data_IF_802423673718
#
_entry.id   IF_802423673718
#
_cell.length_a   1.000
_cell.length_b   1.000
_cell.length_c   1.000
_cell.angle_alpha   90.00
_cell.angle_beta   90.00
_cell.angle_gamma   90.00
#
_symmetry.space_group_name_H-M   'P 1'
#
loop_
_entity.id
_entity.type
_entity.pdbx_description
1 polymer ?
#
# COMPACT_ATOMS: atom_id res chain seq x y z
N UNK A 1 -39.70 -78.46 -24.65
CA UNK A 1 -38.24 -77.85 -24.67
C UNK A 1 -38.18 -77.17 -26.32
N UNK A 2 -37.92 -76.20 -26.69
CA UNK A 2 -38.16 -75.49 -28.38
C UNK A 2 -37.95 -73.71 -28.34
N UNK A 3 -37.14 -74.02 -29.02
CA UNK A 3 -36.55 -72.63 -30.03
C UNK A 3 -35.62 -71.49 -29.10
N UNK A 4 -35.16 -71.14 -30.79
CA UNK A 4 -33.94 -69.77 -30.62
C UNK A 4 -34.55 -68.88 -30.82
N UNK A 5 -34.08 -67.64 -31.56
CA UNK A 5 -33.04 -66.49 -31.10
C UNK A 5 -33.18 -65.16 -31.14
N UNK A 6 -32.01 -64.32 -30.81
CA UNK A 6 -32.10 -62.74 -30.85
C UNK A 6 -31.97 -61.66 -29.94
N UNK A 7 -30.75 -60.75 -30.47
CA UNK A 7 -30.62 -59.39 -30.53
C UNK A 7 -30.75 -58.83 -28.61
N UNK A 8 -29.34 -57.79 -29.12
CA UNK A 8 -29.38 -56.78 -28.76
C UNK A 8 -28.76 -55.72 -27.22
N UNK A 9 -27.81 -55.41 -27.09
CA UNK A 9 -27.36 -54.10 -26.47
C UNK A 9 -26.47 -53.30 -25.94
N UNK A 10 -25.63 -52.43 -26.20
CA UNK A 10 -24.70 -51.88 -26.11
C UNK A 10 -23.93 -51.81 -24.56
N UNK A 11 -22.60 -51.81 -25.04
CA UNK A 11 -21.80 -50.73 -24.08
C UNK A 11 -20.30 -49.97 -24.58
N UNK A 12 -20.35 -49.16 -24.91
CA UNK A 12 -19.33 -48.04 -25.27
C UNK A 12 -18.06 -48.39 -24.70
N UNK A 13 -16.94 -47.62 -25.41
CA UNK A 13 -15.83 -47.12 -25.88
C UNK A 13 -14.85 -46.08 -26.27
N UNK A 14 -14.61 -45.08 -26.30
CA UNK A 14 -13.15 -44.37 -26.62
C UNK A 14 -13.26 -44.13 -28.12
N UNK A 15 -13.34 -42.91 -28.52
CA UNK A 15 -13.10 -42.15 -29.46
C UNK A 15 -12.66 -41.36 -28.88
N UNK A 16 -11.30 -40.72 -28.82
CA UNK A 16 -10.60 -38.78 -29.09
C UNK A 16 -10.43 -38.38 -30.24
N UNK A 17 -11.52 -37.45 -30.45
CA UNK A 17 -11.67 -36.95 -31.86
C UNK A 17 -11.32 -35.37 -31.86
N UNK A 18 -9.76 -35.33 -32.32
CA UNK A 18 -9.24 -34.09 -32.41
C UNK A 18 -10.05 -33.04 -34.03
N UNK A 19 -10.84 -32.04 -33.63
CA UNK A 19 -11.53 -30.92 -33.93
C UNK A 19 -10.50 -30.06 -34.44
N UNK A 20 -10.29 -29.27 -35.80
CA UNK A 20 -9.97 -27.82 -36.14
C UNK A 20 -10.66 -27.47 -36.54
N UNK A 21 -10.67 -25.95 -36.83
CA UNK A 21 -11.52 -24.74 -37.14
C UNK A 21 -11.84 -23.99 -36.23
N UNK A 22 -12.21 -22.34 -36.81
CA UNK A 22 -11.91 -21.68 -38.04
C UNK A 22 -11.97 -20.15 -37.75
N UNK A 23 -11.28 -19.24 -38.50
CA UNK A 23 -11.70 -17.45 -38.66
C UNK A 23 -10.70 -16.72 -39.06
N UNK A 24 -10.87 -17.05 -40.27
CA UNK A 24 -10.94 -15.65 -41.71
C UNK A 24 -9.50 -14.95 -41.73
N UNK A 25 -8.50 -14.59 -42.33
CA UNK A 25 -8.41 -13.79 -43.54
C UNK A 25 -8.04 -12.28 -43.35
N UNK A 26 -7.45 -12.00 -44.05
CA UNK A 26 -6.58 -11.18 -45.10
C UNK A 26 -7.71 -9.48 -44.53
N UNK A 27 -6.46 -8.06 -44.55
CA UNK A 27 -5.22 -7.93 -45.86
C UNK A 27 -4.07 -7.62 -45.60
N UNK A 28 -2.35 -8.43 -45.91
CA UNK A 28 -1.23 -7.20 -46.59
C UNK A 28 -1.85 -6.65 -47.22
N UNK A 29 -1.97 -5.39 -47.57
CA UNK A 29 -1.54 -4.09 -48.47
C UNK A 29 -0.54 -3.92 -48.44
N UNK A 30 0.16 -3.90 -49.90
CA UNK A 30 1.86 -3.89 -49.70
C UNK A 30 2.49 -2.36 -50.03
N UNK A 31 3.62 -2.01 -49.86
CA UNK A 31 4.32 -1.35 -49.78
C UNK A 31 4.38 -0.03 -49.76
N UNK A 32 5.58 0.66 -49.01
CA UNK A 32 5.62 1.67 -48.42
C UNK A 32 5.98 2.78 -47.17
N UNK A 33 6.53 3.15 -46.14
CA UNK A 33 7.40 3.73 -46.79
C UNK A 33 9.22 3.75 -45.41
N UNK A 34 10.23 3.17 -46.11
CA UNK A 34 10.83 3.51 -44.69
C UNK A 34 11.81 5.37 -45.17
N UNK A 35 11.61 5.73 -44.06
CA UNK A 35 13.05 6.57 -43.92
C UNK A 35 13.93 6.23 -42.75
N UNK A 36 15.04 6.18 -43.17
CA UNK A 36 16.23 6.68 -42.19
C UNK A 36 16.04 6.37 -40.68
N UNK A 37 17.13 5.15 -40.19
CA UNK A 37 17.96 5.11 -38.79
C UNK A 37 17.90 6.78 -37.98
N UNK A 38 17.00 6.87 -36.97
CA UNK A 38 18.02 7.06 -35.41
C UNK A 38 17.00 6.65 -34.31
N UNK A 39 17.25 5.34 -34.57
CA UNK A 39 16.63 4.11 -33.16
C UNK A 39 17.58 4.75 -32.64
N UNK A 40 17.70 5.51 -31.26
CA UNK A 40 18.25 5.06 -30.24
C UNK A 40 17.94 3.79 -29.62
N UNK A 41 19.33 3.03 -29.34
CA UNK A 41 18.81 2.24 -28.09
C UNK A 41 17.97 2.17 -27.15
N UNK A 42 16.95 2.61 -27.04
CA UNK A 42 16.11 2.26 -25.74
C UNK A 42 16.60 1.22 -25.26
N UNK A 43 16.99 1.48 -23.97
CA UNK A 43 17.94 0.37 -22.90
C UNK A 43 16.63 -0.37 -22.55
N UNK A 44 16.43 -1.50 -23.16
CA UNK A 44 15.56 -2.79 -22.86
C UNK A 44 15.10 -2.28 -21.08
N UNK A 45 15.61 -1.84 -20.22
CA UNK A 45 15.45 -1.29 -18.60
C UNK A 45 14.42 -0.38 -18.89
N UNK A 46 14.24 0.17 -19.83
CA UNK A 46 13.37 1.60 -19.93
C UNK A 46 11.89 1.13 -20.53
N UNK A 47 12.13 -0.32 -20.91
CA UNK A 47 10.69 -0.50 -21.60
C UNK A 47 10.02 -1.88 -20.92
N UNK A 48 10.62 -1.95 -19.90
CA UNK A 48 10.37 -2.93 -18.81
C UNK A 48 9.85 -2.65 -17.68
N UNK A 49 10.48 -1.08 -17.49
CA UNK A 49 9.61 -0.73 -16.41
C UNK A 49 8.70 0.43 -16.90
N UNK A 50 8.72 0.99 -17.82
CA UNK A 50 6.97 1.11 -18.82
C UNK A 50 5.85 0.46 -18.85
N UNK A 51 6.05 -0.85 -18.46
CA UNK A 51 5.28 -2.28 -18.88
C UNK A 51 5.02 -2.47 -17.33
N UNK A 52 6.02 -2.11 -16.37
CA UNK A 52 5.48 -2.79 -14.63
C UNK A 52 4.68 -1.46 -14.15
N UNK A 53 4.86 -0.19 -14.73
CA UNK A 53 4.24 1.19 -14.47
C UNK A 53 2.70 0.78 -14.94
N UNK A 54 2.64 0.52 -16.01
CA UNK A 54 1.15 0.31 -16.99
C UNK A 54 0.26 -1.04 -16.07
N UNK A 55 0.46 -1.68 -16.43
CA UNK A 55 0.59 -3.15 -15.44
C UNK A 55 -0.25 -2.64 -13.56
N UNK A 56 0.63 -1.87 -12.89
CA UNK A 56 0.64 -1.39 -11.92
C UNK A 56 -0.96 -0.80 -11.80
N UNK A 57 -0.81 0.29 -13.13
CA UNK A 57 -1.92 1.31 -13.20
C UNK A 57 -3.19 0.69 -13.68
N UNK A 58 -2.80 -0.54 -14.58
CA UNK A 58 -4.30 -1.38 -14.94
C UNK A 58 -5.10 -1.68 -13.96
N UNK A 59 -4.14 -2.57 -13.20
CA UNK A 59 -4.57 -3.42 -11.73
C UNK A 59 -5.12 -2.29 -10.61
N UNK A 60 -5.11 -1.26 -10.40
CA UNK A 60 -5.46 0.00 -10.13
C UNK A 60 -6.82 0.28 -10.31
N UNK A 61 -6.97 0.33 -11.81
CA UNK A 61 -8.48 0.81 -12.45
C UNK A 61 -8.61 -0.15 -12.24
N UNK A 62 -8.86 -1.59 -12.50
CA UNK A 62 -9.42 -2.42 -12.86
C UNK A 62 -10.20 -3.39 -11.28
N UNK A 63 -9.46 -3.59 -9.98
CA UNK A 63 -9.68 -3.70 -9.13
C UNK A 63 -9.87 -1.59 -8.57
N UNK A 64 -11.40 -1.59 -8.03
CA UNK A 64 -11.62 -0.14 -7.50
C UNK A 64 -10.51 -0.18 -6.11
N UNK A 65 -9.75 -0.66 -6.01
CA UNK A 65 -9.03 -0.59 -4.63
C UNK A 65 -8.76 0.55 -4.79
N UNK A 66 -9.04 1.85 -3.62
CA UNK A 66 -8.07 3.26 -3.97
C UNK A 66 -6.81 2.98 -2.53
N UNK A 67 -5.80 2.55 -3.20
CA UNK A 67 -5.13 2.44 -2.29
C UNK A 67 -4.31 3.52 -1.98
N UNK A 68 -3.09 4.34 -0.99
CA UNK A 68 -3.36 5.39 -0.64
C UNK A 68 -2.37 6.02 -1.88
N UNK A 69 -2.41 7.07 -2.00
CA UNK A 69 -2.06 7.84 -3.26
C UNK A 69 0.17 8.13 -3.40
N UNK A 70 0.57 6.98 -4.03
CA UNK A 70 2.02 6.62 -3.88
C UNK A 70 2.60 5.56 -3.17
N UNK A 71 3.45 5.02 -3.70
CA UNK A 71 4.31 4.05 -3.04
C UNK A 71 4.94 4.59 -1.58
N UNK A 72 4.95 3.54 -0.17
CA UNK A 72 5.71 4.09 0.70
C UNK A 72 7.43 4.01 0.67
N UNK A 73 7.67 5.32 0.75
CA UNK A 73 9.06 5.07 0.35
C UNK A 73 9.28 6.04 2.01
N UNK A 74 10.05 5.51 2.67
CA UNK A 74 10.58 5.52 3.82
C UNK A 74 12.29 5.73 4.42
N UNK A 75 12.45 6.72 5.09
CA UNK A 75 13.85 7.19 5.48
C UNK A 75 14.25 6.10 6.90
N UNK A 76 14.82 5.24 6.75
CA UNK A 76 15.30 4.39 8.57
C UNK A 76 16.34 5.24 8.82
N UNK A 77 15.83 5.49 10.45
CA UNK A 77 17.38 5.88 11.25
C UNK A 77 17.60 4.35 11.77
N UNK A 78 18.70 4.49 12.14
CA UNK A 78 19.45 3.15 13.00
C UNK A 78 18.99 3.22 14.49
N UNK A 79 18.49 3.21 15.11
CA UNK A 79 17.15 3.53 16.17
C UNK A 79 16.11 3.14 16.21
N UNK A 80 15.30 2.28 14.88
CA UNK A 80 14.03 2.22 14.63
C UNK A 80 13.31 3.28 14.37
N UNK A 81 13.55 4.77 13.96
CA UNK A 81 12.82 5.62 13.37
C UNK A 81 12.84 5.55 12.00
N UNK A 82 11.32 6.10 11.65
CA UNK A 82 11.31 6.36 9.94
C UNK A 82 10.69 8.06 9.84
N UNK A 83 11.46 8.19 8.39
CA UNK A 83 10.69 9.14 8.09
C UNK A 83 10.26 9.24 6.57
N UNK A 84 9.50 9.95 6.57
CA UNK A 84 8.73 10.14 5.26
C UNK A 84 9.42 10.53 3.76
N UNK A 85 9.88 10.29 2.71
CA UNK A 85 10.72 10.79 1.92
C UNK A 85 9.75 10.89 0.69
N UNK A 86 8.47 10.81 0.70
CA UNK A 86 7.11 10.88 -0.08
C UNK A 86 5.61 11.74 0.86
N UNK A 87 5.51 12.83 0.17
CA UNK A 87 4.09 13.11 1.21
C UNK A 87 3.15 11.74 0.92
N UNK A 88 2.02 11.45 2.04
CA UNK A 88 1.78 10.73 2.28
C UNK A 88 -0.28 11.12 2.05
N UNK A 89 -0.83 10.74 1.28
CA UNK A 89 -2.40 10.84 1.31
C UNK A 89 -3.13 9.60 1.85
N UNK A 90 -3.90 10.06 2.85
CA UNK A 90 -5.17 9.06 3.08
C UNK A 90 -6.76 10.25 2.68
N UNK A 91 -7.33 9.28 2.14
CA UNK A 91 -8.80 9.31 1.92
C UNK A 91 -9.49 8.17 2.47
N UNK A 92 -10.91 8.34 3.18
CA UNK A 92 -11.74 7.12 2.95
C UNK A 92 -11.93 6.30 1.56
N UNK A 93 -11.91 5.26 1.20
CA UNK A 93 -12.51 4.54 -0.12
C UNK A 93 -13.61 4.79 -0.65
N UNK A 94 -14.46 4.22 0.53
CA UNK A 94 -15.81 4.36 0.42
C UNK A 94 -16.47 5.88 0.80
N UNK A 95 -17.59 6.57 -0.39
CA UNK A 95 -18.16 7.85 -0.61
C UNK A 95 -18.95 8.34 0.71
N UNK A 96 -19.54 7.23 1.50
CA UNK A 96 -20.07 7.50 2.62
C UNK A 96 -19.39 8.21 4.04
N UNK A 97 -17.99 7.40 4.34
CA UNK A 97 -16.98 7.53 4.92
C UNK A 97 -16.25 9.04 4.86
N UNK A 98 -16.14 9.29 3.60
CA UNK A 98 -15.58 11.10 3.00
C UNK A 98 -16.86 11.71 3.60
N UNK A 99 -18.00 11.52 3.96
CA UNK A 99 -18.83 12.54 4.65
C UNK A 99 -18.51 12.90 5.79
N UNK A 100 -17.64 12.04 6.94
CA UNK A 100 -17.52 12.02 8.12
C UNK A 100 -15.75 12.47 8.35
N UNK A 101 -15.18 11.96 7.81
CA UNK A 101 -13.37 11.63 7.72
C UNK A 101 -13.02 12.69 6.51
N UNK A 102 -12.27 13.62 6.89
CA UNK A 102 -11.43 14.76 5.63
C UNK A 102 -10.13 14.08 5.90
N UNK A 103 -10.01 14.27 4.03
CA UNK A 103 -8.20 13.60 3.71
C UNK A 103 -7.05 14.28 4.84
N UNK A 104 -6.16 13.48 5.41
CA UNK A 104 -5.07 13.13 6.46
C UNK A 104 -4.10 13.42 5.15
N UNK A 105 -3.30 14.58 5.08
CA UNK A 105 -1.94 14.78 4.29
C UNK A 105 -1.19 14.97 5.01
N UNK A 106 0.05 13.44 5.17
CA UNK A 106 1.26 13.66 5.77
C UNK A 106 2.36 14.28 5.01
N UNK A 107 3.16 15.22 5.39
CA UNK A 107 4.22 15.93 4.59
C UNK A 107 5.39 15.04 4.59
N UNK A 108 6.15 15.59 3.82
CA UNK A 108 7.69 14.53 3.57
C UNK A 108 8.32 14.87 4.88
N UNK A 109 9.11 14.29 5.46
CA UNK A 109 10.01 14.44 6.54
C UNK A 109 9.27 14.17 7.56
N UNK A 110 8.22 13.76 7.57
CA UNK A 110 7.36 13.07 9.08
C UNK A 110 8.30 11.92 9.69
N UNK A 111 8.40 12.61 10.42
CA UNK A 111 9.41 10.94 11.75
C UNK A 111 8.11 10.72 12.29
N UNK A 112 8.16 9.17 12.31
CA UNK A 112 7.28 8.19 13.12
C UNK A 112 7.99 6.94 13.70
N UNK A 113 7.76 6.35 14.51
CA UNK A 113 8.15 5.44 15.48
C UNK A 113 6.89 3.91 15.32
N UNK A 114 5.90 4.20 14.36
CA UNK A 114 5.15 3.34 14.52
C UNK A 114 4.50 2.57 15.95
N UNK A 115 4.73 3.91 16.81
CA UNK A 115 4.92 2.88 18.38
C UNK A 115 3.28 3.15 18.87
N UNK A 116 2.70 3.32 18.20
CA UNK A 116 1.11 3.39 18.55
C UNK A 116 -0.09 2.27 18.22
N UNK A 117 0.98 0.69 17.64
CA UNK A 117 0.42 -0.01 17.06
C UNK A 117 1.45 -0.82 18.59
N UNK A 118 0.85 -1.90 19.84
CA UNK A 118 1.62 -2.17 20.84
C UNK A 118 2.36 -3.59 19.78
N UNK A 119 3.95 -3.66 19.83
CA UNK A 119 4.74 -4.46 19.47
C UNK A 119 4.04 -6.00 19.41
N UNK A 120 3.49 -6.40 20.76
CA UNK A 120 2.91 -7.91 20.66
C UNK A 120 2.10 -7.98 19.13
N UNK A 121 1.58 -7.21 18.32
CA UNK A 121 0.72 -7.56 17.30
C UNK A 121 1.80 -6.86 16.15
N UNK A 122 3.02 -6.78 16.39
CA UNK A 122 4.18 -7.10 14.86
C UNK A 122 4.31 -8.31 14.56
N UNK A 123 4.01 -9.07 15.19
CA UNK A 123 4.42 -10.79 14.79
C UNK A 123 2.63 -11.26 13.85
N UNK A 124 2.08 -10.47 13.55
CA UNK A 124 1.08 -10.14 12.87
C UNK A 124 0.56 -9.23 11.90
N UNK A 125 0.99 -8.23 12.00
CA UNK A 125 1.46 -7.12 11.55
C UNK A 125 3.32 -7.11 11.10
N UNK A 126 3.48 -7.08 10.09
CA UNK A 126 5.46 -7.22 9.64
C UNK A 126 5.53 -5.96 8.88
N UNK A 127 6.43 -5.40 9.69
CA UNK A 127 6.42 -3.45 9.47
C UNK A 127 7.25 -3.09 8.40
N UNK A 128 7.53 -4.30 7.23
CA UNK A 128 7.19 -3.80 5.86
C UNK A 128 5.93 -3.54 5.03
N UNK A 129 4.83 -4.24 6.27
CA UNK A 129 3.60 -4.81 5.70
C UNK A 129 2.12 -3.82 5.64
N UNK A 130 1.33 -4.19 5.49
CA UNK A 130 -0.03 -3.48 4.87
C UNK A 130 -0.70 -2.47 5.96
N UNK A 131 0.58 -2.65 7.42
CA UNK A 131 -0.22 -1.50 8.17
C UNK A 131 0.44 -0.15 8.27
N UNK A 132 1.57 -0.10 8.01
CA UNK A 132 2.84 1.13 7.86
C UNK A 132 1.93 1.95 7.67
N UNK A 133 1.41 2.10 6.10
CA UNK A 133 0.54 3.15 5.97
C UNK A 133 -0.33 3.86 6.83
N UNK A 134 -1.54 3.05 7.43
CA UNK A 134 -2.36 3.84 8.49
C UNK A 134 -2.07 3.91 9.73
N UNK A 135 -0.47 3.38 9.99
CA UNK A 135 0.26 3.71 11.12
C UNK A 135 0.93 5.07 10.93
N UNK A 136 1.59 5.05 9.98
CA UNK A 136 1.71 6.87 9.49
C UNK A 136 0.94 7.55 9.76
N UNK A 137 0.05 7.07 9.19
CA UNK A 137 -1.10 8.45 9.13
C UNK A 137 -1.88 8.54 10.65
N UNK A 138 -1.86 7.76 10.82
CA UNK A 138 -2.48 7.91 12.51
C UNK A 138 -1.18 8.36 13.63
N UNK A 139 0.08 8.12 13.39
CA UNK A 139 0.68 9.20 14.23
C UNK A 139 1.13 10.41 14.08
N UNK A 140 1.39 11.10 12.55
CA UNK A 140 0.93 12.21 12.26
C UNK A 140 -0.37 12.97 12.94
N UNK A 141 -1.37 12.31 13.08
CA UNK A 141 -2.56 12.79 13.35
C UNK A 141 -2.25 12.76 15.16
N UNK A 142 -1.70 12.07 15.72
CA UNK A 142 -0.94 11.68 17.42
C UNK A 142 -0.16 12.96 17.30
N UNK A 143 0.87 13.37 16.95
CA UNK A 143 1.85 14.22 16.92
C UNK A 143 1.09 15.36 16.79
N UNK A 144 0.27 15.79 15.43
CA UNK A 144 -0.49 17.03 14.85
C UNK A 144 -1.54 17.91 16.19
N UNK A 145 -2.24 16.47 16.74
CA UNK A 145 -3.55 16.69 17.12
C UNK A 145 -4.47 18.08 16.89
N UNK A 146 -4.94 18.00 15.57
CA UNK A 146 -5.71 19.19 15.08
C UNK A 146 -7.32 18.08 14.57
N UNK A 147 -6.89 17.20 15.31
CA UNK A 147 -8.15 16.09 15.32
C UNK A 147 -8.21 15.39 16.27
N UNK A 148 -9.47 14.96 17.22
CA UNK A 148 -9.91 13.96 18.25
C UNK A 148 -8.89 13.17 18.09
N UNK A 149 -8.42 12.36 19.44
CA UNK A 149 -7.81 10.87 19.71
C UNK A 149 -8.40 9.87 19.05
N UNK A 150 -9.91 10.11 19.57
CA UNK A 150 -11.35 8.97 18.83
C UNK A 150 -10.85 9.06 17.31
N UNK A 151 -11.24 10.27 16.41
CA UNK A 151 -11.23 9.97 15.11
C UNK A 151 -9.86 9.77 14.53
N UNK A 152 -8.80 10.01 15.12
CA UNK A 152 -7.44 9.44 14.87
C UNK A 152 -7.40 7.77 14.90
N UNK A 153 -7.70 7.21 15.95
CA UNK A 153 -8.31 5.65 16.25
C UNK A 153 -9.19 5.31 15.11
N UNK A 154 -10.11 5.73 14.68
CA UNK A 154 -10.68 5.55 13.94
C UNK A 154 -10.21 5.16 12.40
N UNK A 155 -9.72 6.82 12.15
CA UNK A 155 -8.98 6.43 10.75
C UNK A 155 -8.02 5.41 10.85
N UNK A 156 -6.90 5.63 11.85
CA UNK A 156 -6.44 4.19 11.57
C UNK A 156 -7.04 2.76 11.82
N UNK A 157 -8.65 2.42 12.12
CA UNK A 157 -9.78 1.05 12.11
C UNK A 157 -10.16 1.48 10.53
N UNK A 158 -10.10 2.30 9.94
CA UNK A 158 -10.52 1.92 8.53
C UNK A 158 -9.64 1.90 7.76
N UNK A 159 -8.45 2.62 7.66
CA UNK A 159 -7.20 2.09 6.95
C UNK A 159 -6.78 0.98 6.82
N UNK A 160 -6.92 0.35 8.24
CA UNK A 160 -6.25 -1.32 8.29
C UNK A 160 -7.07 -1.81 7.68
N UNK A 161 -8.75 -1.85 7.61
CA UNK A 161 -9.67 -2.65 6.93
C UNK A 161 -9.47 -2.18 5.25
N UNK A 162 -9.14 -1.46 4.85
CA UNK A 162 -9.00 -1.06 3.83
C UNK A 162 -7.76 -1.75 2.78
N UNK A 163 -6.76 -1.88 3.80
CA UNK A 163 -5.92 -2.36 3.43
C UNK A 163 -5.78 -4.10 3.72
N UNK A 164 -7.09 -3.89 3.47
CA UNK A 164 -7.16 -5.45 4.10
C UNK A 164 -6.86 -6.76 5.26
N UNK A 165 -6.38 -6.08 6.10
CA UNK A 165 -5.65 -6.53 7.64
C UNK A 165 -7.00 -7.46 8.12
N UNK A 166 -6.88 -8.70 8.93
CA UNK A 166 -7.04 -9.42 9.12
C UNK A 166 -8.66 -8.31 10.66
N UNK A 167 -9.69 -8.78 10.39
CA UNK A 167 -10.54 -7.56 11.48
C UNK A 167 -10.45 -8.27 12.68
N UNK A 168 -9.65 -9.62 13.05
CA UNK A 168 -9.60 -10.11 14.53
C UNK A 168 -8.67 -8.86 14.85
N UNK A 169 -7.46 -8.98 14.03
CA UNK A 169 -6.21 -7.66 13.92
C UNK A 169 -6.75 -6.36 14.31
N UNK A 170 -7.12 -6.04 13.33
CA UNK A 170 -8.13 -4.80 13.44
C UNK A 170 -8.80 -3.87 14.86
N UNK A 171 -9.59 -4.98 14.98
CA UNK A 171 -10.12 -4.76 16.22
C UNK A 171 -9.41 -4.43 17.58
N UNK A 172 -8.69 -5.90 17.53
CA UNK A 172 -7.94 -6.09 18.75
C UNK A 172 -6.77 -4.73 18.75
N UNK A 173 -5.95 -3.80 17.69
CA UNK A 173 -5.37 -3.09 17.49
C UNK A 173 -6.17 -1.80 18.14
N UNK A 174 -7.26 -1.61 17.10
CA UNK A 174 -8.10 -1.00 18.08
C UNK A 174 -8.69 -0.05 19.52
N UNK A 175 -9.08 -1.67 19.53
CA UNK A 175 -9.31 -1.45 21.27
C UNK A 175 -7.70 -1.32 22.28
N UNK A 176 -6.80 -1.77 21.76
CA UNK A 176 -5.59 -1.32 22.47
C UNK A 176 -5.38 -0.20 22.31
N UNK A 177 -5.43 0.37 20.91
CA UNK A 177 -4.76 2.47 21.08
C UNK A 177 -6.19 2.78 21.84
N UNK A 178 -7.87 2.75 21.41
CA UNK A 178 -8.35 2.87 22.78
C UNK A 178 -8.47 2.96 24.14
N UNK A 179 -7.69 1.91 24.70
CA UNK A 179 -7.57 1.92 26.08
C UNK A 179 -6.30 2.58 26.43
N UNK A 180 -5.16 2.13 25.71
CA UNK A 180 -3.79 3.14 25.89
C UNK A 180 -3.51 4.19 25.51
N UNK A 181 -4.41 4.58 24.35
CA UNK A 181 -3.65 5.61 23.36
C UNK A 181 -3.11 6.92 24.31
N UNK A 182 -4.39 7.41 25.42
CA UNK A 182 -4.17 8.22 25.96
C UNK A 182 -2.82 9.02 26.72
N UNK A 183 -2.08 8.18 27.31
CA UNK A 183 -0.54 7.51 27.84
C UNK A 183 0.73 8.75 26.46
N UNK A 184 0.14 8.10 25.00
CA UNK A 184 0.65 8.43 23.72
C UNK A 184 0.63 9.73 23.55
N UNK A 185 -1.23 10.23 23.60
CA UNK A 185 -1.13 11.05 22.70
C UNK A 185 -1.25 12.35 23.58
N UNK A 186 -1.07 12.14 25.13
CA UNK A 186 -0.57 13.27 26.85
C UNK A 186 1.13 13.51 26.29
N UNK A 187 1.74 12.24 26.09
CA UNK A 187 3.51 12.30 25.98
C UNK A 187 3.66 13.52 24.37
N UNK A 188 2.97 13.26 23.62
CA UNK A 188 3.52 13.93 22.28
C UNK A 188 2.72 15.09 22.48
N UNK A 189 2.15 15.58 22.67
CA UNK A 189 1.70 17.14 23.58
C UNK A 189 2.28 17.97 24.28
N UNK A 190 2.99 16.94 25.49
CA UNK A 190 4.39 17.47 25.89
C UNK A 190 5.44 17.69 24.92
N UNK A 191 5.85 16.88 24.28
CA UNK A 191 7.22 17.03 23.46
C UNK A 191 7.39 17.96 22.64
N UNK A 192 6.14 18.28 21.96
CA UNK A 192 5.71 19.05 21.32
C UNK A 192 5.79 20.97 22.30
N UNK A 193 5.10 20.83 23.22
CA UNK A 193 5.35 22.11 23.89
C UNK A 193 6.67 22.39 24.93
N UNK A 194 7.48 21.27 24.48
CA UNK A 194 9.21 21.47 25.30
C UNK A 194 10.12 21.42 23.95
N UNK A 195 9.20 22.04 22.60
CA UNK A 195 9.94 22.12 21.06
C UNK A 195 10.67 20.79 20.52
N UNK A 196 10.03 19.60 20.75
CA UNK A 196 10.24 18.42 19.79
C UNK A 196 9.63 18.73 18.41
N UNK A 197 10.51 18.95 17.27
CA UNK A 197 10.24 19.10 16.59
C UNK A 197 9.86 17.43 15.15
N UNK A 198 9.19 17.10 14.21
CA UNK A 198 9.11 16.09 13.63
C UNK A 198 9.04 16.10 12.07
N UNK A 199 9.05 17.36 11.63
CA UNK A 199 9.11 17.24 10.60
C UNK A 199 10.38 17.81 9.32
N UNK A 200 11.38 16.97 8.53
CA UNK A 200 12.56 17.52 8.27
C UNK A 200 12.16 18.27 7.11
N UNK A 201 13.48 19.18 7.05
CA UNK A 201 13.65 20.18 5.79
C UNK A 201 14.84 19.06 4.87
N UNK A 202 15.64 18.44 5.60
CA UNK A 202 17.01 17.32 4.97
C UNK A 202 17.00 16.09 6.17
N UNK A 203 17.42 14.65 5.26
CA UNK A 203 17.98 13.97 5.85
C UNK A 203 19.08 13.77 5.84
N UNK A 204 19.81 12.77 6.86
CA UNK A 204 21.51 12.80 7.26
C UNK A 204 21.93 12.07 6.37
N UNK A 205 22.62 11.67 6.04
CA UNK A 205 23.32 10.70 4.55
C UNK A 205 24.47 9.53 5.25
N UNK A 206 24.81 9.80 6.76
CA UNK A 206 25.60 8.85 7.82
C UNK A 206 24.13 7.83 7.75
N UNK A 207 24.28 6.54 7.22
CA UNK A 207 23.56 5.11 7.46
C UNK A 207 23.06 4.93 9.26
N UNK A 208 24.46 5.15 9.67
CA UNK A 208 24.62 4.99 11.22
C UNK A 208 23.79 5.90 12.05
N UNK A 209 23.08 6.87 11.63
CA UNK A 209 22.53 8.34 11.62
C UNK A 209 21.37 7.57 12.47
N UNK A 210 21.16 8.18 13.89
CA UNK A 210 20.22 8.00 15.24
C UNK A 210 19.16 9.39 15.26
N UNK A 211 17.96 8.94 15.61
CA UNK A 211 17.00 9.90 15.43
C UNK A 211 17.17 11.15 16.38
N UNK A 212 17.72 10.10 17.74
CA UNK A 212 18.16 11.05 19.01
C UNK A 212 19.65 11.82 19.01
N UNK A 213 20.09 11.51 18.25
CA UNK A 213 21.17 12.41 17.70
C UNK A 213 21.13 13.33 16.42
N UNK A 214 20.06 13.41 15.62
CA UNK A 214 19.83 14.34 15.01
C UNK A 214 19.23 15.25 15.11
N UNK A 215 17.72 14.76 16.02
CA UNK A 215 17.05 15.70 16.78
C UNK A 215 17.41 17.21 17.38
N UNK A 216 18.79 16.80 17.55
CA UNK A 216 19.17 17.86 18.43
C UNK A 216 20.04 19.28 17.19
N UNK A 217 19.95 18.94 16.04
CA UNK A 217 20.12 20.17 14.99
C UNK A 217 19.51 20.59 14.66
N UNK A 218 19.45 22.30 14.93
CA UNK A 218 17.91 22.62 15.20
C UNK A 218 17.64 23.24 13.54
N UNK A 219 18.83 23.17 12.67
CA UNK A 219 18.86 23.55 11.32
C UNK A 219 18.31 22.67 10.13
N UNK A 220 17.50 21.14 10.73
CA UNK A 220 16.91 19.92 9.93
C UNK A 220 15.92 20.12 9.82
N UNK A 221 15.29 21.14 10.06
CA UNK A 221 13.77 20.93 10.43
C UNK A 221 13.01 22.09 9.73
N UNK A 222 11.88 21.72 9.28
CA UNK A 222 11.08 22.71 8.21
C UNK A 222 10.24 23.33 9.57
#
# INVERSE_FOLDING_TARGET
MSRQPHSQCLERRTLFRVSAGLLLLFPYMLMRYLPLLSVGIVRAEELTEDREITKEIWLNEFFQIKPPIGALHLFRFADEMYATTKPISWVPAKGEQQKTYEQVDVPIGFVTDFASVPRIFWQFLPRDGKYTYPAIVHDYLYWTQNRSREMADQILRIGMQEFGIDPIVVNAVYWSVRAAGDIAWKHNAKLKSQGERRILKRFPEDPLMKWQNWKEHNDVFA
#
